data_IF_642916846920
#
_entry.id   IF_642916846920
#
_cell.length_a   1.000
_cell.length_b   1.000
_cell.length_c   1.000
_cell.angle_alpha   90.00
_cell.angle_beta   90.00
_cell.angle_gamma   90.00
#
_symmetry.space_group_name_H-M   'P 1'
#
loop_
_entity.id
_entity.type
_entity.pdbx_description
1 polymer ?
#
# COMPACT_ATOMS: atom_id res chain seq x y z
N UNK A 1 5.24 -21.21 10.42
CA UNK A 1 5.34 -20.20 10.56
C UNK A 1 5.75 -20.36 9.16
N UNK A 2 5.79 -19.10 8.46
CA UNK A 2 6.47 -19.31 7.10
C UNK A 2 7.84 -17.98 7.15
N UNK A 3 7.88 -17.28 7.74
CA UNK A 3 8.50 -15.88 8.21
C UNK A 3 8.10 -15.43 9.02
N UNK A 4 9.40 -14.74 9.77
CA UNK A 4 9.18 -13.52 10.80
C UNK A 4 9.77 -12.55 10.84
N UNK A 5 9.63 -11.59 11.64
CA UNK A 5 10.72 -10.51 12.18
C UNK A 5 10.33 -9.71 13.27
N UNK A 6 11.34 -9.91 14.06
CA UNK A 6 10.74 -8.69 15.04
C UNK A 6 11.18 -7.45 15.01
N UNK A 7 10.25 -6.33 15.30
CA UNK A 7 11.11 -4.38 15.38
C UNK A 7 10.78 -4.21 16.67
N UNK A 8 11.78 -3.34 17.34
CA UNK A 8 12.38 -3.21 18.22
C UNK A 8 12.47 -1.58 18.08
N UNK A 9 12.84 -0.88 19.47
CA UNK A 9 12.63 0.31 19.84
C UNK A 9 11.57 1.33 19.48
N UNK A 10 10.42 0.41 19.98
CA UNK A 10 9.25 1.34 19.74
C UNK A 10 9.19 2.76 20.80
N UNK A 11 8.50 3.92 20.84
CA UNK A 11 8.55 4.97 21.45
C UNK A 11 7.38 5.69 21.36
N UNK A 12 7.12 6.43 21.87
CA UNK A 12 5.70 7.64 22.03
C UNK A 12 5.63 8.19 20.31
N UNK A 13 6.82 8.46 19.42
CA UNK A 13 6.68 8.98 18.42
C UNK A 13 6.47 8.24 17.18
N UNK A 14 5.38 8.75 16.18
CA UNK A 14 5.38 8.34 14.86
C UNK A 14 6.59 7.86 14.02
N UNK A 15 6.58 6.63 13.62
CA UNK A 15 8.07 6.22 13.09
C UNK A 15 8.13 5.06 12.28
N UNK A 16 8.51 5.25 10.65
CA UNK A 16 8.23 4.11 10.12
C UNK A 16 9.30 2.88 10.00
N UNK A 17 8.82 1.85 10.17
CA UNK A 17 9.57 0.64 10.07
C UNK A 17 9.72 -0.48 8.94
N UNK A 18 10.44 -0.64 8.45
CA UNK A 18 10.23 -1.90 7.32
C UNK A 18 11.36 -2.91 7.50
N UNK A 19 10.58 -4.08 7.37
CA UNK A 19 11.63 -5.54 7.33
C UNK A 19 11.11 -6.22 6.21
N UNK A 20 12.27 -7.11 6.23
CA UNK A 20 12.13 -7.58 4.88
C UNK A 20 11.58 -9.14 5.64
N UNK A 21 10.56 -9.97 5.51
CA UNK A 21 10.01 -11.31 5.28
C UNK A 21 10.67 -11.89 4.51
N UNK A 22 11.12 -12.82 5.10
CA UNK A 22 11.81 -14.15 3.64
C UNK A 22 10.92 -15.55 3.95
N UNK A 23 10.11 -15.81 3.48
CA UNK A 23 9.49 -16.93 3.43
C UNK A 23 10.28 -18.84 3.01
N UNK A 24 9.64 -19.43 4.02
CA UNK A 24 10.67 -20.54 3.65
C UNK A 24 9.70 -21.65 2.61
N UNK A 25 8.29 -21.30 2.57
CA UNK A 25 7.65 -22.19 1.76
C UNK A 25 6.07 -21.50 0.93
N UNK A 26 6.60 -22.00 -0.30
CA UNK A 26 4.82 -21.00 -0.53
C UNK A 26 3.95 -21.38 -0.14
N UNK A 27 2.66 -20.66 0.12
CA UNK A 27 1.83 -21.04 0.53
C UNK A 27 0.24 -19.89 0.34
N UNK A 28 -0.78 -20.90 -0.90
CA UNK A 28 -1.41 -20.21 -1.20
C UNK A 28 -2.83 -18.95 -0.29
N UNK A 29 -2.57 -19.60 1.29
CA UNK A 29 -3.66 -18.81 1.90
C UNK A 29 -2.72 -18.27 3.47
N UNK A 30 -1.78 -17.34 2.91
CA UNK A 30 -0.80 -16.89 3.63
C UNK A 30 -1.71 -15.77 4.57
N UNK A 31 -1.48 -15.47 5.87
CA UNK A 31 -1.88 -14.46 6.51
C UNK A 31 -0.55 -13.48 7.69
N UNK A 32 -0.78 -12.04 7.07
CA UNK A 32 0.29 -11.31 7.77
C UNK A 32 -0.79 -11.30 9.68
N UNK A 33 0.54 -11.43 10.76
CA UNK A 33 -0.02 -11.16 12.02
C UNK A 33 1.01 -10.83 12.58
N UNK A 34 0.68 -9.24 13.24
CA UNK A 34 1.45 -8.42 14.18
C UNK A 34 1.15 -8.69 15.51
N UNK A 35 1.55 -8.99 16.31
CA UNK A 35 1.59 -9.45 17.89
C UNK A 35 2.50 -8.42 18.47
N UNK A 36 1.68 -7.83 19.41
CA UNK A 36 2.80 -6.95 20.46
C UNK A 36 2.86 -8.19 21.89
N UNK A 37 4.23 -7.61 22.44
CA UNK A 37 5.23 -8.67 23.24
C UNK A 37 5.09 -7.66 24.44
N UNK A 38 4.12 -8.03 25.73
CA UNK A 38 4.42 -7.09 26.75
C UNK A 38 3.07 -6.39 27.03
N UNK A 39 2.68 -6.16 27.68
CA UNK A 39 1.72 -4.92 27.93
C UNK A 39 1.78 -3.64 27.90
N UNK A 40 0.56 -2.75 27.47
CA UNK A 40 0.77 -1.31 26.60
C UNK A 40 -0.58 -1.37 25.34
N UNK A 41 -0.03 -0.55 24.61
CA UNK A 41 -0.82 0.10 23.51
C UNK A 41 -0.12 0.58 22.58
N UNK A 42 -0.37 -0.39 21.43
CA UNK A 42 0.33 0.07 20.12
C UNK A 42 -0.68 0.42 18.89
N UNK A 43 -0.06 1.89 18.70
CA UNK A 43 -1.03 2.52 17.62
C UNK A 43 -0.28 2.21 16.44
N UNK A 44 -1.05 1.54 15.18
CA UNK A 44 -0.79 1.54 14.25
C UNK A 44 -1.06 2.31 12.66
N UNK A 45 -0.39 2.92 11.53
CA UNK A 45 -1.23 3.31 10.83
C UNK A 45 0.02 2.64 9.62
N UNK A 46 -0.74 2.65 8.41
CA UNK A 46 0.06 2.80 6.82
C UNK A 46 0.62 1.28 6.99
N UNK A 47 -0.20 0.42 7.34
CA UNK A 47 0.71 -0.97 7.29
C UNK A 47 0.17 -1.69 5.89
N UNK A 48 1.25 -1.93 5.55
CA UNK A 48 1.55 -2.66 4.31
C UNK A 48 2.84 -3.90 3.96
N UNK A 49 2.77 -4.60 3.21
CA UNK A 49 3.21 -5.96 2.39
C UNK A 49 2.93 -5.46 0.96
N UNK A 50 4.28 -5.72 0.06
CA UNK A 50 5.17 -5.56 -0.60
C UNK A 50 5.90 -6.64 -1.02
N UNK A 51 5.66 -6.88 -2.44
CA UNK A 51 6.95 -7.84 -2.93
C UNK A 51 8.43 -6.91 -2.70
N UNK A 52 9.23 -7.72 -2.60
CA UNK A 52 10.38 -6.88 -2.58
C UNK A 52 11.35 -7.15 -4.38
N UNK A 53 10.96 -8.10 -4.84
CA UNK A 53 11.09 -8.19 -6.59
C UNK A 53 9.61 -7.58 -6.83
N UNK A 54 10.38 -6.61 -7.32
CA UNK A 54 9.13 -5.34 -8.59
C UNK A 54 9.60 -5.15 -10.38
N UNK A 55 8.71 -4.63 -10.79
CA UNK A 55 8.83 -4.14 -12.15
C UNK A 55 9.83 -3.21 -12.20
N UNK A 56 10.87 -2.96 -12.69
CA UNK A 56 12.27 -2.02 -12.80
C UNK A 56 13.02 -1.90 -11.03
N UNK A 57 12.39 -2.47 -10.21
CA UNK A 57 13.37 -2.39 -8.74
C UNK A 57 12.99 -1.53 -8.16
N UNK A 58 11.29 -1.19 -8.52
CA UNK A 58 10.65 0.15 -7.72
C UNK A 58 10.29 -0.25 -5.94
N UNK A 59 10.21 0.72 -5.30
CA UNK A 59 10.20 0.16 -4.22
C UNK A 59 8.46 0.04 -3.81
N UNK A 60 7.95 -0.53 -3.23
CA UNK A 60 6.69 -0.31 -3.18
C UNK A 60 6.02 -1.08 -4.86
N UNK A 61 6.34 -1.27 -5.57
CA UNK A 61 5.97 -1.46 -6.86
C UNK A 61 4.81 -2.88 -7.63
N UNK A 62 4.72 -2.70 -8.60
CA UNK A 62 4.28 -3.69 -9.43
C UNK A 62 4.42 -4.61 -9.65
N UNK A 63 3.92 -6.31 -9.31
CA UNK A 63 4.50 -7.16 -9.80
C UNK A 63 5.42 -7.37 -11.35
N UNK A 64 6.28 -7.85 -11.53
CA UNK A 64 7.16 -7.90 -12.74
C UNK A 64 6.61 -8.58 -13.54
N UNK A 65 5.70 -9.85 -13.80
CA UNK A 65 5.23 -10.65 -14.55
C UNK A 65 3.97 -10.27 -15.19
N UNK A 66 3.01 -9.30 -14.38
CA UNK A 66 2.04 -8.46 -15.13
C UNK A 66 2.20 -7.56 -15.54
N UNK A 67 3.07 -6.65 -15.19
CA UNK A 67 3.78 -5.32 -15.83
C UNK A 67 4.09 -5.33 -17.18
N UNK A 68 5.41 -6.67 -17.09
CA UNK A 68 5.99 -7.18 -18.42
C UNK A 68 4.87 -7.82 -19.34
N UNK A 69 3.61 -7.85 -19.27
CA UNK A 69 2.31 -8.85 -20.04
C UNK A 69 1.55 -7.43 -20.57
N UNK A 70 1.53 -6.11 -19.66
CA UNK A 70 0.81 -4.94 -19.73
C UNK A 70 1.74 -4.37 -20.90
N UNK A 71 3.35 -4.46 -20.66
CA UNK A 71 4.19 -3.81 -21.54
C UNK A 71 4.08 -4.52 -23.33
N UNK A 72 3.82 -5.99 -22.72
CA UNK A 72 4.33 -6.43 -24.29
C UNK A 72 3.15 -6.51 -24.97
N UNK A 73 1.66 -5.80 -24.54
CA UNK A 73 0.33 -5.23 -24.92
C UNK A 73 0.30 -3.72 -25.88
N UNK A 74 1.77 -3.36 -25.60
CA UNK A 74 1.96 -1.79 -26.14
C UNK A 74 1.38 -1.22 -25.97
N UNK A 75 0.25 -0.66 -24.98
CA UNK A 75 -0.85 0.00 -24.89
C UNK A 75 -0.29 1.81 -25.53
N UNK A 76 -1.44 2.80 -26.37
CA UNK A 76 -1.35 3.56 -26.73
C UNK A 76 -1.16 4.87 -25.54
N UNK A 77 -2.02 4.28 -24.81
CA UNK A 77 -2.40 5.24 -23.18
C UNK A 77 -2.91 4.18 -22.30
N UNK A 78 -3.11 5.26 -21.03
CA UNK A 78 -3.20 4.19 -20.26
C UNK A 78 -4.39 5.46 -19.22
N UNK A 79 -5.71 5.02 -19.03
CA UNK A 79 -6.49 6.23 -18.33
C UNK A 79 -6.14 5.48 -17.06
N UNK A 80 -6.06 6.19 -16.23
CA UNK A 80 -5.99 6.33 -14.47
C UNK A 80 -6.78 7.79 -14.09
N UNK A 81 -7.33 7.55 -13.04
CA UNK A 81 -8.31 6.70 -12.23
C UNK A 81 -9.67 6.25 -13.15
N UNK A 82 -10.21 6.73 -13.62
CA UNK A 82 -10.99 6.74 -14.50
C UNK A 82 -12.51 6.21 -13.58
N UNK A 83 -13.87 6.37 -14.38
CA UNK A 83 -15.33 5.99 -13.69
C UNK A 83 -15.86 7.05 -12.33
N UNK A 84 -16.76 6.69 -12.01
CA UNK A 84 -17.11 7.39 -11.02
C UNK A 84 -16.44 7.67 -9.86
N UNK A 85 -15.38 7.41 -9.47
CA UNK A 85 -14.29 7.76 -8.59
C UNK A 85 -13.86 8.50 -8.76
N UNK A 86 -14.05 9.77 -9.56
CA UNK A 86 -13.55 10.76 -10.15
C UNK A 86 -14.08 12.11 -9.70
N UNK A 87 -15.49 11.38 -9.55
CA UNK A 87 -17.01 12.63 -9.61
C UNK A 87 -17.15 13.33 -8.30
N UNK A 88 -16.82 12.60 -6.92
CA UNK A 88 -17.25 12.55 -5.59
C UNK A 88 -18.90 12.82 -5.42
N UNK A 89 -19.05 13.19 -4.52
CA UNK A 89 -20.57 14.02 -4.43
C UNK A 89 -20.74 15.27 -4.91
N UNK A 90 -19.87 16.26 -4.60
CA UNK A 90 -19.35 17.34 -4.48
C UNK A 90 -18.22 18.13 -5.05
N UNK A 91 -18.27 18.88 -5.98
CA UNK A 91 -16.71 19.71 -6.20
C UNK A 91 -15.42 19.42 -5.78
N UNK A 92 -15.57 19.75 -3.95
CA UNK A 92 -14.64 19.49 -3.18
C UNK A 92 -14.57 18.10 -3.11
N UNK A 93 -15.20 17.26 -2.92
CA UNK A 93 -14.75 15.72 -3.26
C UNK A 93 -14.32 14.87 -4.15
N UNK A 94 -14.44 15.64 -5.10
CA UNK A 94 -13.59 15.23 -6.60
C UNK A 94 -12.41 14.42 -6.14
N UNK A 95 -12.18 13.56 -6.82
CA UNK A 95 -10.76 13.09 -6.69
C UNK A 95 -9.31 14.17 -7.25
N UNK A 96 -8.27 14.46 -6.88
CA UNK A 96 -7.56 15.23 -6.96
C UNK A 96 -6.27 14.57 -6.95
N UNK A 97 -6.08 13.96 -8.21
CA UNK A 97 -4.79 13.56 -8.35
C UNK A 97 -3.52 13.99 -7.62
N UNK A 98 -3.46 15.25 -7.46
CA UNK A 98 -2.44 15.93 -6.79
C UNK A 98 -1.91 15.75 -5.65
N UNK A 99 -2.88 15.34 -4.96
CA UNK A 99 -3.44 14.35 -3.43
C UNK A 99 -2.40 13.43 -3.19
N UNK A 100 -2.61 12.67 -4.36
CA UNK A 100 -1.86 11.38 -4.36
C UNK A 100 -0.36 11.33 -4.74
N UNK A 101 0.17 12.49 -4.76
CA UNK A 101 1.89 12.39 -5.02
C UNK A 101 2.63 12.73 -3.88
N UNK A 102 3.76 12.28 -3.52
CA UNK A 102 4.25 12.24 -2.02
C UNK A 102 4.36 11.10 -1.34
N UNK A 103 4.61 10.74 0.12
CA UNK A 103 4.55 9.90 0.92
C UNK A 103 3.44 9.82 0.82
N UNK A 104 2.85 8.07 0.63
CA UNK A 104 1.47 7.71 1.26
C UNK A 104 1.51 7.90 2.59
N UNK A 105 2.29 7.80 3.46
CA UNK A 105 2.29 8.30 4.99
C UNK A 105 1.61 9.74 4.91
N UNK A 106 1.98 10.67 4.45
CA UNK A 106 1.60 11.99 4.59
C UNK A 106 0.25 12.56 3.21
N UNK A 107 -0.36 11.59 2.68
CA UNK A 107 -1.43 11.57 2.34
C UNK A 107 -2.73 11.74 2.58
N UNK A 108 -4.05 13.01 2.49
CA UNK A 108 -5.02 13.12 2.98
C UNK A 108 -5.80 12.01 2.40
N UNK A 109 -6.71 11.18 3.08
CA UNK A 109 -7.93 10.51 2.95
C UNK A 109 -8.71 11.30 2.07
N UNK A 110 -9.67 10.48 0.98
CA UNK A 110 -10.40 11.23 0.33
C UNK A 110 -11.29 10.44 0.17
N UNK A 111 -12.34 10.95 1.14
CA UNK A 111 -14.06 10.40 1.09
C UNK A 111 -14.65 9.75 -0.84
N UNK A 112 -15.25 9.10 -0.74
CA UNK A 112 -15.69 8.47 -2.28
C UNK A 112 -17.20 9.25 -2.25
N UNK A 113 -17.73 9.52 -3.69
CA UNK A 113 -19.26 9.14 -3.33
C UNK A 113 -20.14 8.07 -2.71
N UNK A 114 -19.42 7.12 -2.26
CA UNK A 114 -19.88 5.45 -1.35
C UNK A 114 -19.48 5.86 -0.08
N UNK A 115 -19.35 6.92 0.52
CA UNK A 115 -18.80 7.21 1.76
C UNK A 115 -16.92 6.15 2.15
N UNK A 116 -16.77 5.61 1.18
CA UNK A 116 -15.17 5.24 1.43
C UNK A 116 -14.22 5.77 1.46
N UNK A 117 -13.43 5.66 2.71
CA UNK A 117 -12.02 6.53 2.12
C UNK A 117 -10.86 5.42 1.46
N UNK A 118 -10.13 6.21 0.86
CA UNK A 118 -9.08 5.96 0.00
C UNK A 118 -7.63 6.98 -0.16
N UNK A 119 -6.72 5.93 -0.40
CA UNK A 119 -5.86 7.10 -0.35
C UNK A 119 -4.87 6.54 -1.93
N UNK A 120 -4.54 7.11 -2.71
CA UNK A 120 -3.78 6.33 -3.97
C UNK A 120 -2.03 6.59 -3.96
#
# INVERSE_FOLDING_TARGET
>A
MLAQARITGLGGEWKKYTVVLKPTATAAKARLKLTLDGAGTLDLDVVSLFPKDTFNGRENGLRPDLMQLLKDMQPGFLRFPGGCIVEGRTLAERYQWKETIGDVAARVPLITRWNTEFTH
#
